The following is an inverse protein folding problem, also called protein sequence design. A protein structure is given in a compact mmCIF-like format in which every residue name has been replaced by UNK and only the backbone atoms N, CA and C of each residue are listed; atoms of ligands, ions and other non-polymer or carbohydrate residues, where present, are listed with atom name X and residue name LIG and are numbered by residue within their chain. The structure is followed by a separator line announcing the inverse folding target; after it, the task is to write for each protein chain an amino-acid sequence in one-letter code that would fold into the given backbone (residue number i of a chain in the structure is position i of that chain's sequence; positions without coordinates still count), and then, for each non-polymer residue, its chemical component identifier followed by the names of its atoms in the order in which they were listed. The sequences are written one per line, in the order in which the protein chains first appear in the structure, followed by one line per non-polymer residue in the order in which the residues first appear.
data_IF_118990900414
#
_entry.id   IF_118990900414
#
_cell.length_a   1.000
_cell.length_b   1.000
_cell.length_c   1.000
_cell.angle_alpha   90.00
_cell.angle_beta   90.00
_cell.angle_gamma   90.00
#
_symmetry.space_group_name_H-M   'P 1'
#
loop_
_entity.id
_entity.type
_entity.pdbx_description
1 polymer ?
#
# COMPACT_ATOMS: atom_id res chain seq x y z
N UNK A 1 -9.31 46.69 28.35
CA UNK A 1 -8.48 46.16 29.30
C UNK A 1 -7.43 44.97 28.36
N UNK A 2 -6.31 45.41 28.25
CA UNK A 2 -5.19 45.07 27.50
C UNK A 2 -3.99 44.87 28.23
N UNK A 3 -3.85 43.10 28.21
CA UNK A 3 -2.47 42.98 29.35
C UNK A 3 -1.65 42.49 28.41
N UNK A 4 -0.37 42.71 28.21
CA UNK A 4 0.71 42.65 27.25
C UNK A 4 1.49 42.14 27.93
N UNK A 5 2.08 40.33 28.13
CA UNK A 5 3.13 39.97 29.14
C UNK A 5 4.52 39.50 27.63
N UNK A 6 5.05 40.49 27.90
CA UNK A 6 6.57 40.31 27.66
C UNK A 6 7.49 39.70 28.54
N UNK A 7 7.72 38.62 27.81
CA UNK A 7 9.13 38.05 28.10
C UNK A 7 10.49 38.01 27.37
N UNK A 8 11.31 39.02 28.01
CA UNK A 8 12.59 38.41 27.67
C UNK A 8 12.72 37.39 28.18
N UNK A 9 13.90 36.43 27.47
CA UNK A 9 15.31 36.41 27.14
C UNK A 9 16.15 35.72 27.64
N UNK A 10 16.67 35.11 27.13
CA UNK A 10 17.72 34.23 27.46
C UNK A 10 18.43 33.61 26.27
N UNK A 11 19.94 34.37 26.25
CA UNK A 11 20.63 33.29 25.66
C UNK A 11 21.81 32.75 26.01
N UNK A 12 22.61 31.85 25.84
CA UNK A 12 23.74 31.33 26.53
C UNK A 12 23.87 30.03 26.15
N UNK A 13 24.98 29.34 25.46
CA UNK A 13 26.54 29.86 25.01
C UNK A 13 26.95 28.28 24.37
N UNK A 14 27.88 28.74 24.09
CA UNK A 14 28.41 28.17 22.99
C UNK A 14 29.65 27.12 24.01
N UNK A 15 29.61 26.19 23.23
CA UNK A 15 30.71 24.95 24.04
C UNK A 15 31.28 24.17 22.94
N UNK A 16 32.57 24.22 22.10
CA UNK A 16 33.13 23.82 21.51
C UNK A 16 34.82 23.42 22.39
N UNK A 17 34.62 22.43 22.46
CA UNK A 17 36.10 20.99 23.22
C UNK A 17 37.00 20.42 22.22
N UNK A 18 37.92 20.12 22.21
CA UNK A 18 38.96 20.14 21.42
C UNK A 18 39.38 18.62 21.20
N UNK A 19 40.12 18.76 19.85
CA UNK A 19 40.73 17.52 19.32
C UNK A 19 41.29 16.61 20.16
N UNK A 20 41.83 15.39 20.37
CA UNK A 20 42.52 14.61 20.99
C UNK A 20 43.28 13.86 19.65
N UNK A 21 44.05 13.78 19.76
CA UNK A 21 45.30 13.03 18.86
C UNK A 21 45.83 12.44 19.71
N UNK A 22 45.77 10.98 19.50
CA UNK A 22 46.51 9.68 20.53
C UNK A 22 47.55 8.97 19.37
N UNK A 23 48.17 9.31 18.87
CA UNK A 23 49.06 7.98 17.99
C UNK A 23 50.58 7.33 19.87
N UNK A 24 50.01 5.74 19.57
CA UNK A 24 50.20 5.11 20.33
C UNK A 24 50.81 3.61 19.32
N UNK A 25 52.05 3.82 18.97
CA UNK A 25 52.78 2.65 18.29
C UNK A 25 53.30 1.22 19.48
N UNK A 26 52.67 0.09 19.56
CA UNK A 26 53.78 -0.78 18.99
C UNK A 26 53.09 -2.46 19.08
N UNK A 27 53.41 -3.29 18.17
CA UNK A 27 54.27 -4.34 18.13
C UNK A 27 53.51 -5.58 19.17
N UNK A 28 52.98 -6.66 18.56
CA UNK A 28 53.33 -8.00 19.77
C UNK A 28 51.88 -8.79 18.72
N UNK A 29 51.85 -10.00 18.50
CA UNK A 29 52.66 -11.09 18.71
C UNK A 29 51.76 -12.09 18.97
N UNK A 30 51.50 -12.90 18.14
CA UNK A 30 51.08 -14.45 18.84
C UNK A 30 49.82 -15.04 19.00
N UNK A 31 48.97 -15.68 18.06
CA UNK A 31 48.45 -16.73 17.67
C UNK A 31 46.98 -17.07 19.49
N UNK A 32 46.25 -16.08 19.15
CA UNK A 32 44.53 -16.81 20.27
C UNK A 32 43.52 -16.75 18.96
N UNK A 33 43.63 -18.46 19.50
CA UNK A 33 42.57 -19.68 18.68
C UNK A 33 41.78 -19.21 18.31
N UNK A 34 41.41 -19.79 16.83
CA UNK A 34 40.27 -19.63 15.87
C UNK A 34 38.98 -20.01 16.95
N UNK A 35 38.24 -19.54 17.74
CA UNK A 35 37.39 -19.82 18.47
C UNK A 35 36.15 -19.44 17.40
N UNK A 36 34.97 -20.37 16.68
CA UNK A 36 34.62 -20.08 15.87
C UNK A 36 32.87 -19.80 16.63
N UNK A 37 32.83 -18.64 16.63
CA UNK A 37 31.86 -17.97 17.48
C UNK A 37 30.70 -17.40 16.22
N UNK A 38 29.84 -18.16 16.23
CA UNK A 38 28.02 -17.90 15.75
C UNK A 38 28.00 -17.09 14.48
N UNK A 39 27.80 -17.85 13.57
CA UNK A 39 27.61 -17.36 12.27
C UNK A 39 26.16 -17.26 12.71
N UNK A 40 25.52 -16.34 12.90
CA UNK A 40 23.91 -15.71 13.10
C UNK A 40 23.52 -14.17 12.56
N UNK A 41 24.80 -13.58 12.85
CA UNK A 41 24.26 -11.79 12.32
C UNK A 41 24.48 -11.38 11.34
N UNK A 42 25.19 -12.16 10.39
CA UNK A 42 25.54 -11.30 9.01
C UNK A 42 24.56 -11.00 8.11
N UNK A 43 23.16 -11.40 8.03
CA UNK A 43 22.01 -11.34 7.04
C UNK A 43 21.10 -9.86 7.44
N UNK A 44 20.56 -9.92 8.75
CA UNK A 44 20.01 -8.59 9.39
C UNK A 44 21.15 -7.27 8.79
N UNK A 45 22.16 -7.24 9.18
CA UNK A 45 22.92 -6.13 8.89
C UNK A 45 23.27 -6.48 7.27
N UNK A 46 23.50 -6.95 6.69
CA UNK A 46 23.47 -6.71 5.18
C UNK A 46 22.27 -6.42 4.76
N UNK A 47 21.18 -6.72 4.69
CA UNK A 47 19.62 -6.22 3.98
C UNK A 47 19.61 -4.82 4.50
N UNK A 48 19.89 -4.42 5.91
CA UNK A 48 19.54 -3.23 6.41
C UNK A 48 20.65 -2.16 5.14
N UNK A 49 22.30 -2.66 5.34
CA UNK A 49 23.04 -1.77 4.77
C UNK A 49 22.45 -1.53 2.76
N UNK A 50 22.37 -2.84 2.21
CA UNK A 50 21.75 -2.58 0.86
C UNK A 50 20.15 -1.82 0.95
N UNK A 51 19.52 -1.70 1.86
CA UNK A 51 17.84 -0.75 1.78
C UNK A 51 18.68 0.49 1.68
N UNK A 52 19.57 0.71 2.91
CA UNK A 52 20.48 2.26 3.05
C UNK A 52 20.95 2.58 1.88
N UNK A 53 21.84 2.03 1.26
CA UNK A 53 21.91 2.14 -0.17
C UNK A 53 20.91 2.32 -1.17
N UNK A 54 19.95 1.51 -0.96
CA UNK A 54 19.17 1.32 -2.22
C UNK A 54 18.11 2.70 -2.13
N UNK A 55 17.60 3.30 -1.03
CA UNK A 55 17.15 4.09 -0.50
C UNK A 55 18.08 5.86 -1.10
N UNK A 56 18.99 6.24 -0.54
CA UNK A 56 20.18 6.86 -0.60
C UNK A 56 20.00 6.87 -2.45
N UNK A 57 20.18 5.90 -3.22
CA UNK A 57 20.20 5.94 -4.83
C UNK A 57 19.07 6.30 -5.32
N UNK A 58 17.74 6.02 -4.88
CA UNK A 58 16.83 6.83 -5.26
C UNK A 58 16.25 7.84 -4.97
N UNK A 59 16.58 8.67 -3.53
CA UNK A 59 16.60 9.81 -3.56
C UNK A 59 17.38 10.74 -4.40
N UNK A 60 18.50 10.53 -4.67
CA UNK A 60 19.35 10.76 -5.84
C UNK A 60 18.66 11.09 -6.99
N UNK A 61 18.27 10.01 -7.84
CA UNK A 61 17.35 9.81 -8.25
C UNK A 61 16.00 10.48 -9.10
N UNK A 62 15.74 10.62 -7.46
CA UNK A 62 14.50 11.32 -7.55
C UNK A 62 13.57 11.41 -8.64
N UNK A 63 14.44 12.85 -9.29
CA UNK A 63 13.49 13.82 -10.69
C UNK A 63 13.48 12.88 -12.02
N UNK A 64 14.87 11.89 -11.93
CA UNK A 64 14.64 11.11 -13.18
C UNK A 64 13.09 10.18 -12.81
N UNK A 65 12.87 9.25 -11.80
CA UNK A 65 11.88 8.32 -11.15
C UNK A 65 10.86 9.62 -11.71
N UNK A 66 10.65 10.58 -11.37
CA UNK A 66 8.84 11.24 -11.22
C UNK A 66 8.53 11.69 -12.82
N UNK A 67 9.65 11.57 -13.55
CA UNK A 67 9.45 11.63 -15.09
C UNK A 67 9.18 10.28 -15.91
N UNK A 68 9.54 9.04 -14.77
CA UNK A 68 9.08 7.92 -15.36
C UNK A 68 8.01 7.56 -15.05
N UNK A 69 6.78 6.99 -16.51
CA UNK A 69 5.85 6.74 -15.96
C UNK A 69 5.42 5.26 -15.63
N UNK A 70 6.66 4.57 -16.18
CA UNK A 70 6.40 2.85 -15.76
C UNK A 70 7.00 2.24 -14.54
N UNK A 71 7.78 3.53 -13.66
CA UNK A 71 8.54 3.14 -12.35
C UNK A 71 7.59 3.94 -11.67
N UNK A 72 6.65 5.11 -11.72
CA UNK A 72 5.81 5.83 -10.85
C UNK A 72 4.58 4.97 -9.77
N UNK A 73 4.42 4.06 -10.56
CA UNK A 73 3.41 3.13 -9.83
C UNK A 73 3.88 2.37 -8.96
N UNK A 74 4.97 1.34 -9.62
CA UNK A 74 5.95 0.34 -8.67
C UNK A 74 6.48 1.04 -7.36
N UNK A 75 7.03 2.10 -7.66
CA UNK A 75 7.64 3.27 -6.89
C UNK A 75 6.85 3.34 -6.01
N UNK A 76 5.90 4.29 -6.06
CA UNK A 76 5.10 4.58 -5.07
C UNK A 76 4.09 3.37 -4.14
N UNK A 77 4.27 2.54 -4.82
CA UNK A 77 3.66 1.55 -3.87
C UNK A 77 4.67 1.27 -2.79
N UNK A 78 5.91 0.66 -3.37
CA UNK A 78 7.35 0.51 -2.70
C UNK A 78 7.45 1.41 -1.28
N UNK A 79 7.47 2.36 -1.94
CA UNK A 79 7.70 3.80 -0.66
C UNK A 79 6.59 3.34 -0.03
N UNK A 80 5.07 3.60 -0.05
CA UNK A 80 3.95 3.53 0.79
C UNK A 80 4.72 2.08 1.60
N UNK A 81 5.13 1.24 1.32
CA UNK A 81 5.61 0.19 2.34
C UNK A 81 6.42 0.60 3.32
N UNK A 82 7.27 1.02 2.75
CA UNK A 82 8.35 1.52 3.49
C UNK A 82 8.44 2.52 4.40
N UNK A 83 7.17 3.44 4.23
CA UNK A 83 6.57 4.25 5.18
C UNK A 83 5.65 3.44 6.53
N UNK A 84 5.29 2.28 5.62
CA UNK A 84 4.66 1.64 7.28
C UNK A 84 5.48 0.67 7.92
N UNK A 85 6.46 0.27 7.42
CA UNK A 85 7.33 -0.95 7.79
C UNK A 85 8.81 -0.78 8.29
N UNK A 86 9.29 0.63 7.02
CA UNK A 86 10.56 0.93 7.81
C UNK A 86 11.06 2.54 7.64
N UNK A 87 10.01 3.28 8.50
CA UNK A 87 9.58 4.59 7.59
C UNK A 87 11.02 5.25 8.08
N UNK A 88 12.36 4.67 8.48
CA UNK A 88 13.44 5.68 8.48
C UNK A 88 14.57 5.71 7.36
N UNK A 89 13.54 4.64 6.15
CA UNK A 89 14.05 4.33 5.34
C UNK A 89 13.63 5.51 4.01
N UNK A 90 12.49 6.33 4.34
CA UNK A 90 11.98 7.09 3.70
C UNK A 90 11.82 8.50 3.24
N UNK A 91 12.79 9.21 2.79
CA UNK A 91 12.70 10.98 2.67
C UNK A 91 11.90 12.06 2.20
N UNK A 92 11.68 12.88 2.69
CA UNK A 92 10.45 13.57 2.64
C UNK A 92 10.86 13.48 0.61
N UNK A 93 11.45 13.59 0.04
CA UNK A 93 11.40 13.77 -1.61
C UNK A 93 11.05 12.35 -1.89
N UNK A 94 11.52 11.16 -1.56
CA UNK A 94 10.64 10.00 -1.27
C UNK A 94 9.19 10.00 -1.31
N UNK A 95 8.61 10.53 -0.24
CA UNK A 95 7.40 10.75 0.08
C UNK A 95 6.23 11.47 -1.05
N UNK A 96 7.36 12.66 -1.50
CA UNK A 96 6.53 13.41 -2.83
C UNK A 96 6.85 12.84 -3.96
N UNK A 97 7.72 11.94 -4.03
CA UNK A 97 7.29 11.24 -5.61
C UNK A 97 5.87 10.31 -5.37
N UNK A 98 5.83 9.67 -4.58
CA UNK A 98 4.85 8.61 -4.28
C UNK A 98 3.31 9.17 -4.04
N UNK A 99 3.33 9.97 -3.28
CA UNK A 99 1.96 11.37 -3.61
C UNK A 99 1.50 11.73 -4.82
N UNK A 100 2.33 12.32 -5.89
CA UNK A 100 2.31 12.15 -6.84
C UNK A 100 1.67 11.02 -7.78
N UNK A 101 1.89 9.36 -7.54
CA UNK A 101 1.42 8.80 -7.85
C UNK A 101 -0.66 8.79 -7.97
N UNK A 102 -0.62 9.30 -7.45
CA UNK A 102 -2.31 9.75 -7.24
C UNK A 102 -3.48 8.92 -8.57
N UNK A 103 -3.58 8.00 -8.42
CA UNK A 103 -4.41 7.18 -9.51
C UNK A 103 -4.56 5.71 -9.16
N UNK A 104 -5.26 5.33 -8.19
CA UNK A 104 -5.78 4.32 -8.38
C UNK A 104 -5.19 2.68 -7.78
N UNK A 105 -5.44 2.08 -6.77
CA UNK A 105 -5.15 1.22 -6.71
C UNK A 105 -5.05 -0.18 -7.36
N UNK A 106 -4.87 0.19 -8.82
CA UNK A 106 -4.90 -1.22 -9.79
C UNK A 106 -4.01 -1.75 -9.71
N UNK A 107 -3.58 -2.86 -9.82
CA UNK A 107 -2.51 -3.72 -9.82
C UNK A 107 -2.72 -3.61 -11.43
N UNK A 108 -1.93 -3.10 -11.95
CA UNK A 108 -1.70 -3.62 -13.84
C UNK A 108 -0.70 -4.12 -13.75
N UNK A 109 -0.50 -5.57 -14.03
CA UNK A 109 0.76 -6.56 -14.36
C UNK A 109 1.01 -5.64 -16.12
N UNK A 110 2.15 -5.36 -16.15
CA UNK A 110 2.58 -4.99 -17.40
C UNK A 110 2.34 -5.26 -18.81
N UNK A 111 1.98 -5.01 -19.66
CA UNK A 111 2.16 -5.23 -20.84
C UNK A 111 2.90 -4.30 -21.79
N UNK A 112 3.96 -4.64 -22.20
CA UNK A 112 5.29 -3.83 -22.74
C UNK A 112 4.27 -3.00 -24.13
N UNK A 113 4.51 -1.66 -24.26
CA UNK A 113 5.11 -1.15 -25.26
C UNK A 113 4.89 -1.40 -26.63
N UNK A 114 4.32 -0.53 -27.45
CA UNK A 114 5.15 0.31 -28.41
C UNK A 114 3.80 1.24 -28.87
N UNK A 115 4.61 2.29 -29.79
CA UNK A 115 3.85 3.03 -30.77
C UNK A 115 3.05 4.24 -30.71
N UNK A 116 3.02 5.21 -30.97
CA UNK A 116 3.23 6.93 -31.45
C UNK A 116 1.64 7.24 -31.40
N UNK A 117 1.75 8.30 -31.73
CA UNK A 117 0.25 10.06 -31.30
C UNK A 117 0.13 9.85 -32.69
N UNK A 118 -1.20 9.17 -32.67
CA UNK A 118 -2.42 10.05 -33.84
C UNK A 118 -3.86 9.80 -34.05
N UNK A 119 -4.26 10.69 -33.83
CA UNK A 119 -5.67 10.94 -33.58
C UNK A 119 -6.47 9.97 -34.23
N UNK A 120 -7.42 9.52 -34.36
CA UNK A 120 -8.74 9.15 -34.64
C UNK A 120 -9.50 8.46 -33.56
N UNK A 121 -10.67 9.18 -34.09
CA UNK A 121 -12.02 8.42 -33.36
C UNK A 121 -12.16 7.34 -33.97
N UNK A 122 -13.45 6.41 -32.90
CA UNK A 122 -13.98 5.33 -33.56
C UNK A 122 -13.36 3.91 -33.88
N UNK A 123 -13.20 2.69 -33.26
CA UNK A 123 -14.09 2.08 -33.17
C UNK A 123 -13.53 0.84 -32.36
N UNK A 124 -14.72 0.20 -31.28
CA UNK A 124 -14.45 -1.17 -30.52
C UNK A 124 -14.31 -1.98 -31.54
N UNK A 125 -13.41 -3.50 -31.08
CA UNK A 125 -13.36 -4.43 -32.29
C UNK A 125 -14.62 -5.10 -32.14
N UNK A 126 -15.04 -5.87 -33.51
CA UNK A 126 -16.37 -6.56 -33.41
C UNK A 126 -15.74 -8.03 -32.71
N UNK A 127 -16.60 -8.52 -32.10
CA UNK A 127 -16.77 -10.15 -31.75
C UNK A 127 -16.18 -10.84 -32.73
N UNK A 128 -15.82 -11.87 -32.21
CA UNK A 128 -15.46 -12.76 -34.10
C UNK A 128 -16.10 -13.63 -33.26
N UNK A 129 -17.51 -13.61 -34.09
CA UNK A 129 -18.58 -14.36 -33.86
C UNK A 129 -17.70 -15.96 -35.18
N UNK A 130 -17.56 -16.90 -34.53
CA UNK A 130 -17.39 -17.98 -35.39
C UNK A 130 -18.37 -18.57 -36.30
N UNK A 131 -18.70 -18.30 -37.57
CA UNK A 131 -19.53 -19.35 -38.30
C UNK A 131 -18.78 -20.89 -37.81
N UNK A 132 -19.90 -21.94 -37.18
CA UNK A 132 -19.73 -22.92 -37.26
C UNK A 132 -21.10 -23.78 -37.21
N UNK A 133 -21.83 -24.29 -38.56
CA UNK A 133 -23.47 -24.31 -38.38
C UNK A 133 -23.66 -25.78 -37.51
N UNK A 134 -24.07 -26.02 -36.47
CA UNK A 134 -24.32 -27.39 -36.11
C UNK A 134 -25.35 -27.58 -34.78
N UNK A 135 -26.25 -27.96 -34.56
CA UNK A 135 -27.55 -28.02 -33.47
C UNK A 135 -27.06 -27.64 -32.07
N UNK A 136 -28.19 -27.56 -31.38
CA UNK A 136 -28.44 -27.94 -30.13
C UNK A 136 -28.99 -26.84 -29.30
N UNK A 137 -30.19 -26.17 -28.80
CA UNK A 137 -30.60 -25.88 -27.42
C UNK A 137 -30.39 -24.87 -26.52
N UNK A 138 -31.15 -23.90 -26.69
CA UNK A 138 -31.20 -22.62 -26.03
C UNK A 138 -29.97 -22.80 -24.63
N UNK A 139 -29.53 -21.57 -24.24
CA UNK A 139 -28.99 -21.13 -23.52
C UNK A 139 -28.24 -20.13 -23.15
N UNK A 140 -28.79 -19.12 -23.65
CA UNK A 140 -28.34 -17.56 -23.63
C UNK A 140 -27.79 -17.08 -22.12
N UNK A 141 -26.03 -17.68 -22.36
CA UNK A 141 -25.61 -16.83 -20.38
C UNK A 141 -25.48 -15.32 -21.12
N UNK A 142 -26.45 -15.12 -20.22
CA UNK A 142 -26.14 -13.87 -20.13
C UNK A 142 -24.83 -13.13 -19.41
N UNK A 143 -24.05 -12.26 -19.94
CA UNK A 143 -22.89 -11.95 -19.38
C UNK A 143 -23.51 -10.76 -18.34
N UNK A 144 -23.91 -11.64 -16.99
CA UNK A 144 -23.58 -10.71 -16.07
C UNK A 144 -22.99 -10.09 -15.56
N UNK A 145 -22.98 -8.79 -16.15
CA UNK A 145 -22.36 -7.29 -15.95
C UNK A 145 -22.09 -7.37 -14.27
N UNK A 146 -20.66 -7.80 -13.52
CA UNK A 146 -20.24 -7.80 -11.98
C UNK A 146 -20.90 -6.76 -11.68
N UNK A 147 -20.98 -6.89 -10.34
CA UNK A 147 -21.69 -5.66 -9.59
C UNK A 147 -20.55 -4.43 -9.54
N UNK A 148 -20.50 -2.99 -10.01
CA UNK A 148 -19.55 -2.05 -9.13
C UNK A 148 -19.35 -1.81 -8.25
N UNK A 149 -18.05 -2.13 -7.89
CA UNK A 149 -17.20 -2.06 -6.77
C UNK A 149 -17.32 -0.68 -6.02
N UNK A 150 -17.53 -0.10 -7.14
CA UNK A 150 -17.90 1.39 -6.15
C UNK A 150 -19.28 1.55 -5.66
N UNK A 151 -20.10 0.80 -6.32
CA UNK A 151 -21.37 0.66 -5.63
C UNK A 151 -21.72 -0.25 -4.42
N UNK A 152 -20.83 -1.35 -4.40
CA UNK A 152 -20.66 -1.95 -3.37
C UNK A 152 -19.98 -1.71 -2.37
N UNK A 153 -19.37 -0.60 -2.49
CA UNK A 153 -18.51 0.24 -1.18
C UNK A 153 -19.78 1.08 -0.41
N UNK A 154 -20.31 1.88 -1.77
CA UNK A 154 -21.16 2.59 -1.58
C UNK A 154 -22.57 1.64 -0.52
N UNK A 155 -23.01 0.56 -0.74
CA UNK A 155 -23.72 0.09 0.03
C UNK A 155 -23.15 -0.60 1.04
N UNK A 156 -21.98 -0.98 1.45
CA UNK A 156 -21.25 -1.66 2.59
C UNK A 156 -21.50 -0.44 3.49
N UNK A 157 -20.73 0.82 3.08
CA UNK A 157 -20.91 2.04 3.99
C UNK A 157 -22.10 2.93 4.71
N UNK A 158 -23.50 2.27 3.63
CA UNK A 158 -24.54 2.85 3.76
C UNK A 158 -25.20 1.87 5.14
N UNK A 159 -24.91 0.28 5.00
CA UNK A 159 -25.37 -0.74 5.77
C UNK A 159 -24.59 -0.84 7.14
N UNK A 160 -23.36 -0.30 7.64
CA UNK A 160 -22.46 0.23 8.36
C UNK A 160 -23.46 0.94 9.02
N UNK A 161 -23.50 2.38 8.50
CA UNK A 161 -24.58 3.39 8.85
C UNK A 161 -26.23 3.14 9.79
N UNK A 162 -26.61 2.42 8.93
CA UNK A 162 -27.89 1.20 9.30
C UNK A 162 -27.44 0.64 10.36
N UNK A 163 -26.50 -0.11 10.70
CA UNK A 163 -26.40 -1.03 11.93
C UNK A 163 -25.84 0.04 13.25
N UNK A 164 -25.63 1.32 13.23
CA UNK A 164 -25.47 2.66 14.30
C UNK A 164 -23.84 2.61 14.34
N UNK A 165 -23.06 1.97 12.92
CA UNK A 165 -21.85 2.30 13.29
C UNK A 165 -21.51 3.72 12.60
N UNK A 166 -20.44 4.12 12.36
CA UNK A 166 -19.91 5.85 12.23
C UNK A 166 -18.89 5.62 11.13
N UNK A 167 -18.61 4.43 10.23
CA UNK A 167 -17.90 4.80 9.09
C UNK A 167 -17.48 6.38 8.45
N UNK A 168 -16.15 6.48 7.83
CA UNK A 168 -15.56 7.29 7.26
C UNK A 168 -15.21 6.75 5.90
N UNK A 169 -16.10 6.98 4.53
CA UNK A 169 -15.35 6.78 3.21
C UNK A 169 -13.65 7.38 3.42
N UNK A 170 -12.91 6.51 2.67
CA UNK A 170 -11.77 7.05 1.69
C UNK A 170 -10.64 7.43 2.35
N UNK A 171 -10.69 7.12 4.08
CA UNK A 171 -9.90 7.40 4.61
C UNK A 171 -8.54 7.52 5.10
N UNK A 172 -7.72 8.30 4.76
CA UNK A 172 -6.42 8.21 4.74
C UNK A 172 -5.95 8.28 6.19
N UNK A 173 -4.82 6.84 5.72
CA UNK A 173 -4.09 5.95 7.04
C UNK A 173 -2.64 6.03 6.72
N UNK A 174 -1.70 7.13 7.09
CA UNK A 174 -0.43 7.37 6.36
C UNK A 174 -0.39 7.32 5.38
N UNK A 175 -0.08 6.63 4.65
CA UNK A 175 0.23 6.98 3.20
C UNK A 175 -0.70 6.18 2.54
N UNK A 176 -1.99 5.44 3.19
CA UNK A 176 -2.57 4.49 2.58
C UNK A 176 -4.13 4.95 2.54
N UNK A 177 -4.83 5.22 1.64
CA UNK A 177 -6.51 5.34 1.48
C UNK A 177 -7.08 3.85 2.14
N UNK A 178 -8.13 3.92 2.81
CA UNK A 178 -8.73 3.03 3.56
C UNK A 178 -10.16 3.15 2.53
N UNK A 179 -10.71 2.23 2.11
CA UNK A 179 -12.25 2.00 1.77
C UNK A 179 -12.95 2.74 2.59
N UNK A 180 -12.91 2.52 3.89
CA UNK A 180 -13.82 2.77 5.07
C UNK A 180 -12.76 2.39 6.04
N UNK A 181 -13.23 3.53 7.00
CA UNK A 181 -12.47 3.50 8.93
C UNK A 181 -13.51 3.82 9.46
N UNK A 182 -13.72 2.94 10.58
CA UNK A 182 -14.38 2.98 11.67
C UNK A 182 -14.19 2.45 13.24
N UNK A 183 -14.47 3.13 14.31
CA UNK A 183 -14.23 2.79 15.66
C UNK A 183 -15.51 1.77 15.84
N UNK A 184 -15.21 0.89 16.73
CA UNK A 184 -15.96 -0.41 17.29
C UNK A 184 -15.35 -0.44 18.78
N UNK A 185 -15.76 -0.47 19.59
CA UNK A 185 -15.51 0.01 21.21
C UNK A 185 -14.03 0.96 20.65
N UNK A 186 -13.02 0.51 21.40
CA UNK A 186 -11.85 0.83 21.37
C UNK A 186 -10.53 0.44 20.18
N UNK A 187 -11.20 0.35 19.29
CA UNK A 187 -10.20 -0.50 18.11
C UNK A 187 -10.76 0.08 16.85
N UNK A 188 -9.75 0.46 16.31
CA UNK A 188 -10.26 1.47 14.48
C UNK A 188 -9.90 0.49 13.69
N UNK A 189 -11.05 -0.28 13.16
CA UNK A 189 -11.47 -1.25 12.08
C UNK A 189 -11.35 -0.59 10.61
N UNK A 190 -10.18 -1.39 10.05
CA UNK A 190 -10.37 -0.42 7.81
C UNK A 190 -10.91 -2.35 7.79
N UNK A 191 -12.21 -1.20 6.53
CA UNK A 191 -13.11 -2.45 5.61
C UNK A 191 -12.60 -2.00 4.25
N UNK A 192 -11.78 -3.09 3.92
CA UNK A 192 -11.78 -3.10 2.41
C UNK A 192 -12.94 -3.87 1.58
N UNK A 193 -13.18 -2.98 0.86
CA UNK A 193 -13.73 -3.64 -0.97
C UNK A 193 -13.42 -4.04 -2.10
N UNK A 194 -12.39 -5.29 -1.39
CA UNK A 194 -11.86 -5.95 -2.60
C UNK A 194 -12.70 -6.10 -3.72
N UNK A 195 -12.44 -5.12 -4.91
CA UNK A 195 -13.12 -6.26 -6.32
C UNK A 195 -12.01 -6.96 -7.10
N UNK A 196 -12.85 -7.53 -7.96
CA UNK A 196 -11.75 -8.74 -8.71
C UNK A 196 -10.02 -8.58 -9.11
N UNK A 197 -9.74 -7.38 -9.04
CA UNK A 197 -8.30 -7.04 -9.43
C UNK A 197 -7.28 -7.30 -7.99
N UNK A 198 -8.35 -7.78 -6.89
CA UNK A 198 -7.35 -7.58 -5.74
C UNK A 198 -7.10 -9.18 -5.44
N UNK A 199 -7.28 -10.02 -6.53
CA UNK A 199 -7.56 -11.58 -6.33
C UNK A 199 -6.81 -12.16 -7.70
N UNK A 200 -6.16 -13.31 -7.93
CA UNK A 200 -5.91 -14.32 -8.73
C UNK A 200 -6.98 -14.67 -9.51
N UNK A 201 -6.60 -14.68 -10.97
CA UNK A 201 -7.35 -14.95 -12.21
C UNK A 201 -7.72 -16.64 -12.37
N UNK A 202 -7.02 -17.19 -11.46
CA UNK A 202 -7.11 -18.99 -11.38
C UNK A 202 -8.24 -19.14 -10.11
N UNK A 203 -8.80 -20.55 -10.67
CA UNK A 203 -9.54 -21.00 -9.28
C UNK A 203 -9.29 -22.25 -8.47
N UNK A 204 -9.24 -21.79 -7.30
CA UNK A 204 -9.92 -20.63 -6.48
C UNK A 204 -8.91 -19.24 -6.46
N UNK A 205 -10.01 -18.31 -6.68
CA UNK A 205 -9.77 -17.10 -6.32
C UNK A 205 -8.85 -16.80 -5.08
N UNK A 206 -7.51 -16.34 -4.77
CA UNK A 206 -6.56 -15.90 -3.98
C UNK A 206 -6.39 -14.46 -3.70
N UNK A 207 -5.89 -13.68 -2.53
CA UNK A 207 -5.29 -12.27 -2.58
C UNK A 207 -4.26 -11.88 -3.36
N UNK A 208 -3.66 -11.31 -3.73
CA UNK A 208 -2.55 -11.00 -4.45
C UNK A 208 -1.75 -10.50 -3.67
N UNK A 209 -0.53 -10.38 -3.56
CA UNK A 209 0.30 -10.13 -2.94
C UNK A 209 0.51 -8.98 -2.82
N UNK A 210 0.01 -7.90 -3.59
CA UNK A 210 -0.38 -6.27 -3.71
C UNK A 210 -1.18 -6.55 -2.42
N UNK A 211 -2.38 -7.28 -2.59
CA UNK A 211 -3.69 -6.87 -1.55
C UNK A 211 -3.17 -7.42 0.01
N UNK A 212 -2.49 -8.50 0.12
CA UNK A 212 -2.10 -8.98 1.61
C UNK A 212 -1.03 -8.17 2.02
N UNK A 213 -0.03 -7.07 1.38
CA UNK A 213 1.19 -6.22 1.85
C UNK A 213 0.11 -5.05 2.08
N UNK A 214 -0.59 -4.09 1.69
CA UNK A 214 -1.81 -3.38 1.79
C UNK A 214 -2.49 -3.75 3.20
N UNK A 215 -2.81 -4.83 3.54
CA UNK A 215 -3.02 -4.92 4.51
C UNK A 215 -2.51 -5.34 6.17
N UNK A 216 -0.80 -5.73 5.39
CA UNK A 216 -0.27 -6.09 6.69
C UNK A 216 0.02 -4.72 7.22
N UNK A 217 0.42 -3.82 5.83
CA UNK A 217 0.79 -2.62 6.57
C UNK A 217 -0.08 -1.54 7.33
N UNK A 218 -1.75 -1.61 6.76
CA UNK A 218 -2.77 -1.41 7.49
C UNK A 218 -2.47 -1.80 8.92
N UNK A 219 -2.45 -3.32 9.33
CA UNK A 219 -1.80 -3.61 10.97
C UNK A 219 -0.91 -3.22 11.10
N UNK A 220 0.15 -2.85 11.00
CA UNK A 220 0.63 -2.34 11.61
C UNK A 220 1.02 -0.70 11.95
N UNK A 221 0.08 -0.35 11.04
CA UNK A 221 -0.41 1.05 11.49
C UNK A 221 -1.40 0.98 12.11
N UNK A 222 -1.80 -0.24 13.44
CA UNK A 222 -2.79 -0.36 14.44
C UNK A 222 -3.93 -0.10 13.85
N UNK A 223 -4.48 -0.97 12.76
CA UNK A 223 -6.13 -0.90 12.34
C UNK A 223 -6.20 -2.40 12.20
N UNK A 224 -7.64 -2.66 12.67
CA UNK A 224 -7.79 -4.30 12.56
C UNK A 224 -8.56 -4.34 11.14
N UNK A 225 -7.66 -4.86 10.41
CA UNK A 225 -8.45 -5.15 8.92
C UNK A 225 -9.13 -5.70 8.37
N UNK A 226 -10.29 -5.71 7.96
CA UNK A 226 -11.57 -6.50 7.59
C UNK A 226 -11.36 -6.41 5.59
N UNK A 227 -11.45 -7.74 4.88
CA UNK A 227 -11.16 -7.69 4.03
C UNK A 227 -12.55 -8.48 3.22
N UNK A 228 -13.81 -7.50 2.86
CA UNK A 228 -14.62 -8.30 2.39
C UNK A 228 -14.59 -8.34 0.64
N UNK A 229 -14.82 -9.54 0.38
CA UNK A 229 -14.45 -10.08 -1.23
C UNK A 229 -15.99 -9.68 -1.49
N UNK A 230 -15.74 -9.13 -2.76
CA UNK A 230 -16.72 -8.97 -3.75
C UNK A 230 -18.00 -9.78 -3.79
N UNK A 231 -17.05 -11.08 -4.50
CA UNK A 231 -18.09 -12.07 -5.09
C UNK A 231 -18.72 -12.14 -3.95
N UNK A 232 -18.50 -12.53 -2.48
CA UNK A 232 -19.21 -13.47 -1.75
C UNK A 232 -20.29 -12.12 -0.87
N UNK A 233 -19.64 -11.09 -0.92
CA UNK A 233 -20.58 -10.29 -0.48
C UNK A 233 -21.77 -9.44 -1.34
N UNK A 234 -21.69 -9.69 -3.08
CA UNK A 234 -22.19 -9.49 -3.85
C UNK A 234 -23.64 -10.48 -4.18
N UNK A 235 -23.35 -11.69 -3.71
CA UNK A 235 -24.00 -12.76 -3.56
C UNK A 235 -25.34 -12.86 -2.58
N UNK A 236 -24.93 -12.01 -1.57
CA UNK A 236 -25.99 -11.91 0.26
C UNK A 236 -27.17 -11.09 -0.24
N UNK A 237 -27.98 -11.07 0.36
CA UNK A 237 -29.39 -10.54 0.24
C UNK A 237 -29.07 -9.42 1.67
N UNK A 238 -30.38 -8.41 1.76
CA UNK A 238 -29.95 -7.58 2.72
C UNK A 238 -30.14 -7.74 4.16
N UNK A 239 -30.50 -8.87 5.04
CA UNK A 239 -30.48 -9.97 6.27
C UNK A 239 -29.05 -10.08 6.66
N UNK A 240 -28.84 -10.51 5.11
CA UNK A 240 -27.47 -11.86 5.64
C UNK A 240 -26.31 -11.05 5.07
N UNK A 241 -25.95 -9.91 4.71
CA UNK A 241 -24.98 -8.86 4.44
C UNK A 241 -24.56 -8.14 5.87
N UNK A 242 -25.84 -7.39 6.52
CA UNK A 242 -25.83 -7.31 7.63
C UNK A 242 -25.84 -7.48 8.93
N UNK A 243 -26.04 -9.47 8.95
CA UNK A 243 -25.11 -10.51 9.88
C UNK A 243 -23.88 -10.33 9.72
N UNK A 244 -22.84 -10.41 8.00
CA UNK A 244 -22.22 -10.47 7.51
C UNK A 244 -21.04 -9.32 8.21
N UNK A 245 -21.94 -7.89 8.15
CA UNK A 245 -20.53 -6.83 8.69
C UNK A 245 -20.54 -7.15 10.36
N UNK A 246 -21.52 -7.20 10.98
CA UNK A 246 -21.50 -7.04 11.98
C UNK A 246 -20.31 -7.92 12.66
N UNK A 247 -20.59 -9.36 12.34
CA UNK A 247 -19.85 -10.48 13.06
C UNK A 247 -18.28 -10.11 11.98
N UNK A 248 -18.07 -9.01 11.16
CA UNK A 248 -16.40 -8.65 11.00
C UNK A 248 -15.56 -7.71 11.32
N UNK A 249 -17.06 -7.08 11.35
CA UNK A 249 -16.42 -5.55 12.58
C UNK A 249 -16.28 -5.44 13.75
N UNK A 250 -17.35 -6.47 14.55
CA UNK A 250 -17.35 -7.11 15.80
C UNK A 250 -16.00 -7.26 16.31
#
# INVERSE_FOLDING_TARGET
EEEVVEVEGEEEEDGEEEEGEEEGRKSGGGRSGAKAAAGGGGGRGTVERFLKALSRTLDARAPQLAASRDTRGPLSYAVRVWASTAPHLVTPRLLELAKGGGGGGGGGAGRGSAGDKTSSQLHAPPSRQQLLPGGGAGGGVALREGPNVSELQKDVYRRLGELGYRPRMEEQVGMWSVDMCLRVGGVRVAVEVDGPYHFTTSSPQVPLGSTRVRDACLRRLGLRVVALDYQRYGRLEGAQRGRLLRMLVE
#
